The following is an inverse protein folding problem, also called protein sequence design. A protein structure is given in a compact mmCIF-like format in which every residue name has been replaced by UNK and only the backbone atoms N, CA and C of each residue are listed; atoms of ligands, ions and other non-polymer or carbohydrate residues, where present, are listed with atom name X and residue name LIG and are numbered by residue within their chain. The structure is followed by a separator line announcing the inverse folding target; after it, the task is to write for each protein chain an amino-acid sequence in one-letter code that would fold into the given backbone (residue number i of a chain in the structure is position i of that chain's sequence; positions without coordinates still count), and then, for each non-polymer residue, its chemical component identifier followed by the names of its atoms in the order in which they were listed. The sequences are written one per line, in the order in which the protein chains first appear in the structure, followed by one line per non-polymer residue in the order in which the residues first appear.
data_IF_321485782896
#
_entry.id   IF_321485782896
#
_cell.length_a   1.000
_cell.length_b   1.000
_cell.length_c   1.000
_cell.angle_alpha   90.00
_cell.angle_beta   90.00
_cell.angle_gamma   90.00
#
_symmetry.space_group_name_H-M   'P 1'
#
loop_
_entity.id
_entity.type
_entity.pdbx_description
1 polymer ?
#
# COMPACT_ATOMS: atom_id res chain seq x y z
N UNK A 1 4.67 -0.56 -12.13
CA UNK A 1 4.58 -0.67 -10.29
C UNK A 1 5.88 -1.91 -9.93
N UNK A 2 5.90 -1.09 -8.70
CA UNK A 2 6.59 -2.23 -7.95
C UNK A 2 5.72 -2.39 -6.83
N UNK A 3 5.63 -4.11 -5.95
CA UNK A 3 4.87 -3.78 -5.49
C UNK A 3 5.84 -5.04 -4.48
N UNK A 4 5.27 -4.28 -2.94
CA UNK A 4 6.15 -5.38 -1.54
C UNK A 4 4.89 -5.15 -0.66
N UNK A 5 5.08 -6.78 -0.34
CA UNK A 5 3.48 -7.71 0.60
C UNK A 5 3.85 -7.60 1.57
N UNK A 6 3.13 -7.53 2.58
CA UNK A 6 3.98 -8.28 4.24
C UNK A 6 2.43 -8.56 4.55
N UNK A 7 2.53 -9.97 5.11
CA UNK A 7 1.37 -10.73 5.06
C UNK A 7 2.10 -11.58 7.14
N UNK A 8 1.80 -10.39 8.05
CA UNK A 8 2.24 -11.40 9.33
C UNK A 8 1.19 -12.83 9.64
N UNK A 9 -0.21 -12.38 9.02
CA UNK A 9 -0.60 -13.97 9.51
C UNK A 9 -0.19 -14.96 8.54
N UNK A 10 0.65 -14.70 7.71
CA UNK A 10 1.35 -15.97 7.11
C UNK A 10 -0.39 -16.75 5.67
N UNK A 11 -1.25 -15.96 5.77
CA UNK A 11 -2.18 -15.78 4.75
C UNK A 11 -2.23 -15.89 3.49
N UNK A 12 -3.31 -15.48 3.00
CA UNK A 12 -3.91 -15.41 1.21
C UNK A 12 -2.51 -14.66 0.76
N UNK A 13 -2.20 -13.66 1.00
CA UNK A 13 -1.28 -12.34 0.60
C UNK A 13 0.29 -13.26 0.74
N UNK A 14 0.66 -13.83 1.58
CA UNK A 14 1.72 -15.07 1.80
C UNK A 14 1.77 -15.83 0.42
N UNK A 15 1.07 -16.65 0.35
CA UNK A 15 1.03 -17.32 -1.27
C UNK A 15 1.69 -16.61 -2.71
N UNK A 16 1.64 -15.30 -2.57
CA UNK A 16 2.45 -14.65 -3.65
C UNK A 16 4.32 -14.72 -3.68
N UNK A 17 4.74 -15.08 -2.85
CA UNK A 17 6.30 -15.62 -2.71
C UNK A 17 6.25 -16.41 -3.99
N UNK A 18 5.25 -17.52 -4.34
CA UNK A 18 5.25 -18.46 -5.04
C UNK A 18 5.77 -17.69 -6.70
N UNK A 19 5.26 -16.34 -6.77
CA UNK A 19 5.07 -15.66 -7.88
C UNK A 19 5.60 -14.35 -7.74
N UNK A 20 6.13 -13.48 -6.38
CA UNK A 20 7.01 -12.69 -6.65
C UNK A 20 7.65 -12.22 -5.72
N UNK A 21 8.97 -11.47 -5.68
CA UNK A 21 10.38 -11.82 -4.67
C UNK A 21 10.02 -11.18 -3.65
N UNK A 22 9.39 -10.08 -3.91
CA UNK A 22 9.12 -8.88 -2.54
C UNK A 22 7.96 -9.49 -1.89
N UNK A 23 7.74 -10.52 -0.79
CA UNK A 23 6.61 -11.24 -0.58
C UNK A 23 6.93 -11.60 0.80
N UNK A 24 7.33 -11.06 1.77
CA UNK A 24 7.28 -11.64 3.75
C UNK A 24 6.26 -11.52 4.75
N UNK A 25 6.60 -12.46 5.24
CA UNK A 25 5.40 -12.61 6.24
C UNK A 25 6.02 -12.88 8.11
N UNK A 26 7.75 -13.42 7.91
CA UNK A 26 8.39 -13.57 9.07
C UNK A 26 8.36 -12.01 9.93
N UNK A 27 8.45 -11.84 10.54
CA UNK A 27 9.04 -10.49 11.43
C UNK A 27 10.21 -10.17 11.50
N UNK A 28 11.20 -10.49 11.01
CA UNK A 28 12.57 -9.91 10.79
C UNK A 28 12.46 -9.51 9.39
N UNK A 29 12.41 -10.30 8.35
CA UNK A 29 11.99 -10.10 6.93
C UNK A 29 11.26 -8.88 6.80
N UNK A 30 10.09 -8.48 7.32
CA UNK A 30 9.30 -7.80 7.39
C UNK A 30 9.76 -6.41 7.66
N UNK A 31 10.66 -6.44 9.18
CA UNK A 31 11.01 -5.12 9.59
C UNK A 31 12.53 -4.83 8.58
N UNK A 32 13.01 -5.77 8.17
CA UNK A 32 14.20 -5.26 6.47
C UNK A 32 12.99 -4.52 5.47
N UNK A 33 12.10 -4.92 5.49
CA UNK A 33 11.67 -4.95 3.87
C UNK A 33 11.09 -3.20 4.06
N UNK A 34 10.24 -3.10 5.49
CA UNK A 34 9.90 -1.75 6.48
C UNK A 34 11.60 -0.68 6.05
N UNK A 35 12.39 -1.27 6.39
CA UNK A 35 13.49 -0.32 6.36
C UNK A 35 14.11 0.15 4.84
N UNK A 36 14.10 -1.05 4.14
CA UNK A 36 14.70 -0.96 2.58
C UNK A 36 13.52 -0.17 1.63
N UNK A 37 12.54 0.09 1.92
CA UNK A 37 11.83 0.89 1.20
C UNK A 37 11.18 1.75 1.61
N UNK A 38 11.95 2.51 2.84
CA UNK A 38 12.14 3.70 3.38
C UNK A 38 13.13 4.26 2.90
N UNK A 39 14.44 3.20 3.14
CA UNK A 39 15.88 3.78 2.30
C UNK A 39 15.77 4.18 0.88
N UNK A 40 15.13 3.49 0.17
CA UNK A 40 14.74 3.56 -1.06
C UNK A 40 14.09 4.77 -1.55
N UNK A 41 13.12 5.40 -0.50
CA UNK A 41 12.14 6.27 -0.61
C UNK A 41 13.04 7.48 -0.67
N UNK A 42 13.77 7.67 0.73
CA UNK A 42 14.68 9.10 0.94
C UNK A 42 15.81 9.03 -0.16
N UNK A 43 16.47 7.71 -0.69
CA UNK A 43 17.30 8.40 -1.94
C UNK A 43 16.92 8.74 -2.98
N UNK A 44 15.89 7.75 -3.59
CA UNK A 44 14.65 8.42 -4.60
C UNK A 44 14.21 10.05 -4.81
N UNK A 45 14.42 10.27 -3.28
CA UNK A 45 13.86 11.41 -3.15
C UNK A 45 15.04 12.67 -3.62
N UNK A 46 16.18 12.41 -3.14
CA UNK A 46 17.48 12.78 -3.66
C UNK A 46 17.95 12.79 -4.83
N UNK A 47 18.10 11.24 -5.59
CA UNK A 47 18.21 11.17 -6.46
C UNK A 47 17.43 11.99 -7.98
N UNK A 48 16.33 12.20 -7.97
CA UNK A 48 15.54 12.42 -8.89
C UNK A 48 16.00 14.22 -9.07
N UNK A 49 16.30 14.89 -7.81
CA UNK A 49 16.79 16.29 -7.96
C UNK A 49 17.85 16.64 -9.06
N UNK A 50 18.62 15.04 -8.85
CA UNK A 50 19.58 15.37 -9.70
C UNK A 50 19.80 14.90 -11.36
N UNK A 51 18.51 14.57 -11.65
CA UNK A 51 18.26 14.25 -12.99
C UNK A 51 17.72 15.63 -13.99
N UNK A 52 18.57 14.92 -15.20
CA UNK A 52 18.41 16.36 -16.52
C UNK A 52 17.00 16.33 -16.78
N UNK A 53 16.24 15.69 -16.30
CA UNK A 53 14.76 16.19 -17.12
C UNK A 53 13.94 16.22 -15.36
N UNK A 54 14.47 16.83 -14.26
CA UNK A 54 14.29 17.28 -13.21
C UNK A 54 13.48 18.68 -13.40
N UNK A 55 12.26 18.44 -13.04
CA UNK A 55 11.83 19.87 -12.64
C UNK A 55 10.94 20.47 -11.64
N UNK A 56 11.32 21.61 -10.52
CA UNK A 56 10.48 21.85 -9.49
C UNK A 56 9.20 21.69 -9.45
N UNK A 57 8.31 20.87 -8.55
CA UNK A 57 6.95 20.96 -8.36
C UNK A 57 6.52 19.78 -9.38
N UNK A 58 7.44 18.88 -9.87
CA UNK A 58 7.25 17.61 -10.30
C UNK A 58 7.26 16.31 -10.00
N UNK A 59 7.19 15.31 -10.16
CA UNK A 59 6.68 14.13 -9.30
C UNK A 59 7.43 13.25 -10.05
N UNK A 60 7.56 11.76 -9.65
CA UNK A 60 8.27 11.19 -10.05
C UNK A 60 7.63 10.20 -11.43
N UNK A 61 6.59 10.25 -11.62
CA UNK A 61 5.66 9.95 -12.70
C UNK A 61 5.74 10.72 -13.91
N UNK A 62 6.18 12.30 -13.64
CA UNK A 62 6.81 13.06 -14.73
C UNK A 62 8.20 12.33 -15.50
N UNK A 63 8.90 12.06 -14.28
CA UNK A 63 10.25 11.28 -14.45
C UNK A 63 9.94 10.23 -14.96
N UNK A 64 9.10 9.54 -15.26
CA UNK A 64 9.53 8.38 -16.02
C UNK A 64 9.74 7.20 -15.23
N UNK A 65 9.46 7.53 -13.51
CA UNK A 65 9.94 6.62 -12.56
C UNK A 65 8.67 5.57 -12.14
N UNK A 66 8.85 4.26 -12.17
CA UNK A 66 7.73 3.49 -11.31
C UNK A 66 7.34 3.71 -10.12
N UNK A 67 5.89 3.61 -10.17
CA UNK A 67 5.46 4.12 -8.81
C UNK A 67 5.61 2.63 -8.19
N UNK A 68 6.10 2.88 -6.29
CA UNK A 68 6.46 1.24 -5.54
C UNK A 68 5.30 1.34 -4.19
N UNK A 69 4.82 0.26 -3.87
CA UNK A 69 3.44 -0.04 -2.93
C UNK A 69 4.24 -0.68 -2.16
N UNK A 70 3.91 -0.57 -0.72
CA UNK A 70 4.17 -1.25 0.39
C UNK A 70 2.61 -1.95 0.95
N UNK A 71 2.14 -2.80 0.38
CA UNK A 71 1.41 -3.15 0.77
C UNK A 71 1.16 -4.34 2.30
N UNK A 72 0.55 -4.03 3.06
CA UNK A 72 0.29 -4.60 4.53
C UNK A 72 -0.78 -4.83 4.72
N UNK A 73 -0.97 -6.33 4.68
CA UNK A 73 -1.91 -6.96 5.49
C UNK A 73 -2.16 -6.80 6.82
N UNK A 74 -3.34 -6.84 7.78
CA UNK A 74 -3.19 -6.80 9.14
C UNK A 74 -2.54 -6.22 10.19
N UNK A 75 -2.11 -4.95 9.30
CA UNK A 75 -1.13 -4.13 10.03
C UNK A 75 -0.70 -3.68 11.37
N UNK A 76 -1.95 -3.97 11.87
CA UNK A 76 -2.74 -4.02 13.43
C UNK A 76 -1.89 -5.58 14.08
N UNK A 77 -1.60 -6.86 13.27
CA UNK A 77 -1.50 -7.88 13.97
C UNK A 77 0.29 -7.98 13.69
N UNK A 78 1.05 -7.34 13.18
CA UNK A 78 2.43 -7.27 12.79
C UNK A 78 3.07 -6.13 14.00
N UNK A 79 2.36 -5.45 14.06
CA UNK A 79 2.70 -4.15 15.18
C UNK A 79 2.54 -4.60 16.80
N UNK A 80 1.43 -5.57 16.83
CA UNK A 80 1.13 -6.50 18.20
C UNK A 80 2.63 -7.36 18.46
N UNK A 81 3.36 -7.76 17.43
CA UNK A 81 4.58 -8.94 17.47
C UNK A 81 5.78 -8.12 17.52
N UNK A 82 6.15 -6.63 17.58
CA UNK A 82 6.94 -5.61 18.34
C UNK A 82 7.01 -5.48 19.92
N UNK A 83 7.96 -5.42 20.18
CA UNK A 83 8.58 -4.32 21.07
C UNK A 83 7.71 -2.93 21.32
N UNK A 84 7.81 -2.11 22.32
CA UNK A 84 7.42 -0.84 22.22
C UNK A 84 8.52 -0.31 21.30
N UNK A 85 9.97 -0.26 21.53
CA UNK A 85 10.74 0.30 20.93
C UNK A 85 10.89 -0.17 19.66
N UNK A 86 10.52 -1.12 19.56
CA UNK A 86 10.30 -1.38 17.84
C UNK A 86 8.79 -0.95 17.22
N UNK A 87 7.51 -1.29 17.61
CA UNK A 87 7.35 -0.27 17.35
C UNK A 87 6.98 1.14 17.18
N UNK A 88 7.52 2.14 18.03
CA UNK A 88 7.58 3.38 18.11
C UNK A 88 8.84 3.66 16.81
N UNK A 89 9.72 2.92 16.53
CA UNK A 89 10.76 3.30 15.11
C UNK A 89 9.87 2.96 13.78
N UNK A 90 9.05 1.51 13.64
CA UNK A 90 8.34 1.17 12.72
C UNK A 90 7.17 2.17 12.33
N UNK A 91 6.67 2.77 13.49
CA UNK A 91 5.66 3.75 12.98
C UNK A 91 5.93 5.09 12.78
N UNK A 92 6.82 5.52 13.37
CA UNK A 92 8.14 6.83 12.59
C UNK A 92 8.17 6.82 11.28
N UNK A 93 8.53 5.23 10.97
CA UNK A 93 9.21 5.06 9.45
C UNK A 93 7.84 5.19 8.48
N UNK A 94 6.97 4.35 9.04
CA UNK A 94 5.59 4.30 8.44
C UNK A 94 4.80 5.68 8.43
N UNK A 95 5.06 6.51 9.21
CA UNK A 95 4.06 8.23 9.08
C UNK A 95 5.46 9.01 7.86
N UNK A 96 6.48 8.64 8.26
CA UNK A 96 7.50 9.55 7.15
C UNK A 96 7.31 8.77 5.86
N UNK A 97 6.78 7.93 5.48
CA UNK A 97 6.78 7.14 3.78
C UNK A 97 5.35 7.91 3.41
N UNK A 98 4.09 7.93 4.31
CA UNK A 98 2.68 8.37 4.20
C UNK A 98 3.03 10.13 3.58
N UNK A 99 3.85 10.73 4.79
CA UNK A 99 3.80 12.07 4.18
C UNK A 99 4.60 12.34 3.54
N UNK A 100 6.05 12.07 3.04
CA UNK A 100 7.36 12.38 2.01
C UNK A 100 7.05 11.34 1.28
N UNK A 101 6.36 10.43 0.91
CA UNK A 101 6.20 9.05 -0.37
C UNK A 101 6.03 9.73 -1.82
N UNK A 102 4.71 10.55 -1.54
CA UNK A 102 4.17 11.11 -2.19
C UNK A 102 4.96 11.08 -3.92
N UNK A 103 5.85 12.03 -3.68
CA UNK A 103 6.34 12.81 -4.69
C UNK A 103 7.42 11.88 -5.19
N UNK A 104 7.94 10.83 -4.37
CA UNK A 104 9.43 9.86 -5.03
C UNK A 104 8.56 8.71 -5.36
N UNK A 105 6.85 8.47 -5.47
CA UNK A 105 6.21 7.34 -5.86
C UNK A 105 6.31 6.10 -5.00
N UNK A 106 6.26 6.70 -3.71
CA UNK A 106 6.46 5.80 -2.93
C UNK A 106 4.90 5.81 -2.08
N UNK A 107 4.29 4.53 -2.09
CA UNK A 107 2.59 4.48 -1.25
C UNK A 107 2.17 3.34 -0.64
N UNK A 108 2.05 3.57 0.49
CA UNK A 108 1.42 2.91 1.90
C UNK A 108 0.20 2.25 1.42
N UNK A 109 -0.21 1.14 1.37
CA UNK A 109 -1.43 0.32 1.80
C UNK A 109 -1.91 -0.73 2.58
N UNK A 110 -2.42 0.14 3.92
CA UNK A 110 -2.97 -0.30 5.40
C UNK A 110 -4.10 -0.95 5.53
N UNK A 111 -3.89 -2.70 4.98
CA UNK A 111 -4.97 -3.00 5.79
C UNK A 111 -5.19 -3.71 7.12
N UNK A 112 -6.25 -3.58 7.80
CA UNK A 112 -6.76 -4.13 9.31
C UNK A 112 -8.29 -4.28 9.45
N UNK A 113 -8.70 -4.89 10.27
CA UNK A 113 -9.46 -5.16 10.26
C UNK A 113 -10.20 -4.43 11.90
N UNK A 114 -9.51 -3.56 12.81
CA UNK A 114 -10.16 -2.83 13.23
C UNK A 114 -9.38 -1.39 13.06
N UNK A 115 -9.63 -0.49 12.59
CA UNK A 115 -8.61 0.91 13.06
C UNK A 115 -8.03 1.03 14.32
N UNK A 116 -7.42 0.62 14.92
CA UNK A 116 -6.89 0.95 16.17
C UNK A 116 -6.04 2.27 16.81
N UNK A 117 -6.93 2.67 17.30
CA UNK A 117 -6.00 4.33 17.58
C UNK A 117 -4.10 4.17 18.03
N UNK A 118 -4.71 3.54 19.11
CA UNK A 118 -2.89 2.95 19.26
C UNK A 118 -2.29 2.58 18.37
N UNK A 119 -2.24 2.35 17.41
CA UNK A 119 -1.33 1.84 15.93
C UNK A 119 -1.71 2.97 14.66
N UNK A 120 -2.57 3.29 14.92
CA UNK A 120 -3.30 4.57 13.66
C UNK A 120 -3.50 5.64 14.74
N UNK A 121 -2.34 6.18 15.07
CA UNK A 121 -2.66 7.33 15.87
C UNK A 121 -2.99 8.98 14.62
N UNK A 122 -3.66 9.75 15.22
CA UNK A 122 -4.28 10.54 13.83
C UNK A 122 -3.41 11.58 13.11
N UNK A 123 -1.83 11.22 13.73
CA UNK A 123 -0.99 11.97 12.91
C UNK A 123 -0.55 11.17 11.91
N UNK A 124 -1.28 9.88 11.62
CA UNK A 124 -0.63 9.22 10.53
C UNK A 124 -2.38 9.01 9.72
N UNK A 125 -2.86 8.76 10.59
CA UNK A 125 -4.86 8.01 9.36
C UNK A 125 -4.62 9.47 9.13
N UNK A 126 -4.56 11.18 9.58
CA UNK A 126 -5.34 11.90 8.25
C UNK A 126 -4.12 12.04 7.07
N UNK A 127 -3.19 11.62 7.54
CA UNK A 127 -2.10 11.95 5.92
C UNK A 127 -2.81 10.62 4.66
N UNK A 128 -3.64 9.84 5.49
CA UNK A 128 -4.40 8.84 4.12
C UNK A 128 -5.91 9.33 3.56
N UNK A 129 -4.99 9.87 2.32
CA UNK A 129 -6.56 10.64 1.74
C UNK A 129 -7.29 9.54 0.96
N UNK A 130 -7.37 8.18 0.77
CA UNK A 130 -7.92 7.15 0.21
C UNK A 130 -8.54 6.18 1.74
N UNK A 131 -9.57 6.25 1.99
CA UNK A 131 -10.30 4.80 3.09
C UNK A 131 -11.05 4.79 2.85
N UNK A 132 -10.90 3.43 3.20
CA UNK A 132 -12.11 2.50 2.71
C UNK A 132 -12.36 1.44 3.97
N UNK A 133 -13.80 1.74 4.82
CA UNK A 133 -14.71 0.85 5.70
C UNK A 133 -15.35 -0.26 4.45
N UNK A 134 -14.86 -1.85 4.56
CA UNK A 134 -15.86 -2.66 4.36
C UNK A 134 -16.88 -3.57 5.24
N UNK A 135 -18.04 -3.67 5.04
CA UNK A 135 -18.65 -4.08 5.71
C UNK A 135 -19.38 -3.36 6.84
N UNK A 136 -20.16 -3.75 7.85
CA UNK A 136 -20.59 -3.25 9.52
C UNK A 136 -19.71 -2.43 10.19
N UNK A 137 -19.37 -1.76 10.17
CA UNK A 137 -18.05 -1.33 11.75
C UNK A 137 -19.24 -0.43 12.65
N UNK A 138 -18.96 -0.45 14.34
CA UNK A 138 -19.28 0.51 15.05
C UNK A 138 -19.26 2.04 14.62
N UNK A 139 -20.05 2.74 15.29
CA UNK A 139 -19.86 4.51 15.46
C UNK A 139 -18.43 4.41 15.47
N UNK A 140 -17.96 4.28 16.60
CA UNK A 140 -16.66 4.45 17.18
C UNK A 140 -15.63 3.86 15.56
N UNK A 141 -15.67 2.88 15.06
CA UNK A 141 -15.18 2.53 14.23
C UNK A 141 -15.12 3.34 12.64
N UNK A 142 -16.19 3.26 12.56
CA UNK A 142 -16.02 5.08 11.44
C UNK A 142 -15.77 6.16 11.39
N UNK A 143 -15.74 6.98 13.43
CA UNK A 143 -15.06 7.67 13.54
C UNK A 143 -13.60 7.86 13.09
N UNK A 144 -12.90 6.67 13.67
CA UNK A 144 -11.43 6.60 13.68
C UNK A 144 -11.42 6.33 12.19
N UNK A 145 -12.03 5.67 11.09
CA UNK A 145 -11.78 5.81 9.84
C UNK A 145 -12.05 6.65 9.09
N UNK A 146 -13.35 7.73 9.46
CA UNK A 146 -13.45 8.74 8.68
C UNK A 146 -13.27 10.28 9.57
N UNK A 147 -12.94 10.26 10.84
CA UNK A 147 -13.32 11.00 11.90
C UNK A 147 -14.64 11.91 12.05
N UNK A 148 -14.69 13.36 12.63
CA UNK A 148 -16.03 13.53 12.59
C UNK A 148 -16.61 13.79 11.38
N UNK A 149 -18.29 13.20 11.39
CA UNK A 149 -18.89 13.46 10.61
C UNK A 149 -20.34 13.27 10.58
N UNK A 150 -21.00 13.63 10.21
CA UNK A 150 -22.94 13.74 10.13
C UNK A 150 -23.86 12.87 9.46
N UNK A 151 -22.68 12.02 8.52
CA UNK A 151 -22.93 10.94 8.26
C UNK A 151 -23.35 9.87 8.71
N UNK A 152 -25.07 9.53 8.18
CA UNK A 152 -25.35 8.25 8.89
C UNK A 152 -24.91 6.93 8.05
N UNK A 153 -24.63 6.25 8.46
CA UNK A 153 -24.14 5.15 8.28
C UNK A 153 -25.07 3.71 8.36
N UNK A 154 -25.69 3.51 7.28
CA UNK A 154 -26.61 2.36 7.09
C UNK A 154 -26.48 1.14 6.16
N UNK A 155 -25.38 0.18 6.78
CA UNK A 155 -25.11 -0.47 6.04
C UNK A 155 -26.33 -1.89 6.08
N UNK A 156 -26.98 -2.05 4.92
CA UNK A 156 -27.53 -3.32 4.44
C UNK A 156 -25.95 -4.36 4.87
N UNK A 157 -26.62 -5.98 5.27
CA UNK A 157 -25.28 -7.14 5.33
C UNK A 157 -24.95 -7.50 3.75
N UNK A 158 -24.59 -6.77 3.06
CA UNK A 158 -23.89 -7.17 1.51
C UNK A 158 -22.33 -7.37 1.45
N UNK A 159 -21.67 -8.41 1.01
CA UNK A 159 -21.08 -8.84 1.12
C UNK A 159 -20.46 -7.78 0.05
N UNK A 160 -19.14 -7.41 0.65
CA UNK A 160 -17.93 -6.48 -0.46
C UNK A 160 -18.51 -4.94 -0.71
N UNK A 161 -19.55 -4.66 0.54
CA UNK A 161 -20.53 -3.36 0.59
C UNK A 161 -19.56 -2.81 1.46
N UNK A 162 -19.46 -1.17 1.65
CA UNK A 162 -18.89 -0.39 2.57
C UNK A 162 -19.35 0.98 2.05
N UNK A 163 -18.02 1.80 2.68
CA UNK A 163 -18.28 3.28 2.65
C UNK A 163 -16.53 4.06 2.32
N UNK A 164 -16.28 4.92 1.48
CA UNK A 164 -15.32 4.93 0.79
C UNK A 164 -15.08 6.77 1.08
N UNK A 165 -13.83 7.33 1.62
CA UNK A 165 -13.53 8.57 1.59
C UNK A 165 -12.01 8.94 0.32
N UNK A 166 -12.17 9.45 -0.52
CA UNK A 166 -11.67 9.34 -1.63
C UNK A 166 -10.78 11.09 -1.54
N UNK A 167 -10.36 11.55 -0.13
CA UNK A 167 -9.70 12.73 -0.06
C UNK A 167 -10.64 14.17 0.20
N UNK A 168 -12.09 14.07 -0.21
CA UNK A 168 -12.80 14.89 -0.87
C UNK A 168 -13.47 15.64 0.21
N UNK A 169 -13.44 15.12 1.63
CA UNK A 169 -14.60 14.90 2.92
C UNK A 169 -15.92 14.72 2.41
N UNK A 170 -16.20 13.67 1.72
CA UNK A 170 -17.65 13.61 0.64
C UNK A 170 -17.19 11.82 0.84
N UNK A 171 -18.30 11.44 1.94
CA UNK A 171 -18.00 9.62 2.33
C UNK A 171 -19.02 9.23 1.41
N UNK A 172 -19.01 8.37 0.17
CA UNK A 172 -19.64 7.87 -0.53
C UNK A 172 -19.77 5.93 0.12
N UNK A 173 -20.96 5.29 -0.62
CA UNK A 173 -21.11 4.38 -0.64
C UNK A 173 -19.95 3.80 -1.55
N UNK A 174 -19.73 2.22 -1.18
CA UNK A 174 -18.17 1.55 -1.82
C UNK A 174 -19.06 -0.25 -2.31
N UNK A 175 -18.17 -0.20 -3.69
CA UNK A 175 -19.27 -1.89 -3.57
C UNK A 175 -17.65 -2.23 -4.40
N UNK A 176 -16.54 -3.54 -2.94
CA UNK A 176 -15.84 -4.13 -4.31
C UNK A 176 -16.45 -4.96 -5.28
N UNK A 177 -15.49 -4.83 -6.73
CA UNK A 177 -15.36 -5.69 -7.97
C UNK A 177 -15.76 -7.49 -6.86
N UNK A 178 -16.54 -8.03 -7.71
CA UNK A 178 -17.10 -9.08 -7.53
C UNK A 178 -15.91 -10.53 -8.06
N UNK A 179 -15.48 -10.80 -7.21
CA UNK A 179 -14.28 -12.20 -7.47
C UNK A 179 -15.28 -13.17 -7.99
N UNK A 180 -15.07 -13.65 -9.25
CA UNK A 180 -16.10 -15.01 -9.08
C UNK A 180 -15.24 -16.25 -8.99
N UNK A 181 -16.34 -17.41 -9.00
CA UNK A 181 -16.10 -18.39 -8.43
C UNK A 181 -14.87 -18.97 -9.06
N UNK A 182 -13.77 -19.71 -8.53
CA UNK A 182 -12.64 -20.33 -9.12
C UNK A 182 -11.52 -19.46 -9.74
N UNK A 183 -11.26 -18.40 -9.53
CA UNK A 183 -10.83 -17.33 -9.56
C UNK A 183 -9.59 -17.47 -9.21
N UNK A 184 -8.29 -18.02 -9.49
CA UNK A 184 -7.14 -18.19 -9.22
C UNK A 184 -5.99 -16.46 -9.53
N UNK A 185 -5.53 -16.13 -8.19
CA UNK A 185 -4.87 -14.71 -8.31
C UNK A 185 -4.07 -15.34 -8.79
N UNK A 186 -2.74 -16.46 -8.17
CA UNK A 186 -1.49 -16.55 -7.89
C UNK A 186 -1.59 -17.00 -9.89
N UNK A 187 -1.96 -17.53 -10.49
CA UNK A 187 -2.19 -17.84 -11.74
C UNK A 187 -2.65 -16.14 -12.82
N UNK A 188 -3.00 -15.57 -12.03
CA UNK A 188 -3.38 -14.37 -12.89
C UNK A 188 -2.40 -13.57 -12.61
N UNK A 189 -2.23 -13.30 -11.26
CA UNK A 189 -0.49 -12.34 -11.28
C UNK A 189 0.48 -13.03 -12.02
N UNK A 190 0.73 -13.92 -12.08
CA UNK A 190 1.64 -14.75 -12.94
C UNK A 190 2.06 -14.35 -14.26
N UNK A 191 0.63 -14.63 -14.64
CA UNK A 191 0.23 -14.20 -16.39
C UNK A 191 1.00 -12.93 -16.57
N UNK A 192 0.61 -11.71 -15.60
CA UNK A 192 0.99 -10.38 -15.14
C UNK A 192 2.03 -10.16 -15.83
N UNK A 193 2.90 -10.96 -14.18
CA UNK A 193 4.37 -10.75 -14.56
C UNK A 193 5.25 -11.14 -15.51
N UNK A 194 4.52 -12.58 -16.17
CA UNK A 194 5.55 -13.07 -17.51
C UNK A 194 5.64 -12.25 -18.61
N UNK A 195 3.84 -11.32 -18.88
CA UNK A 195 4.02 -10.65 -20.05
C UNK A 195 4.86 -9.16 -19.62
N UNK A 196 4.91 -9.04 -18.82
CA UNK A 196 5.64 -7.63 -18.20
C UNK A 196 6.73 -7.85 -18.59
N UNK A 197 7.94 -9.16 -18.59
CA UNK A 197 9.13 -9.81 -18.84
C UNK A 197 9.54 -9.75 -20.26
N UNK A 198 8.45 -10.08 -20.74
CA UNK A 198 8.58 -10.67 -22.43
C UNK A 198 8.76 -8.94 -23.15
N UNK A 199 7.62 -7.94 -23.04
CA UNK A 199 7.40 -6.87 -23.45
C UNK A 199 9.14 -6.32 -22.86
N UNK A 200 9.46 -6.04 -21.50
CA UNK A 200 10.96 -5.40 -21.25
C UNK A 200 12.19 -6.21 -21.95
N UNK A 201 12.28 -7.44 -21.95
CA UNK A 201 13.55 -8.00 -23.25
C UNK A 201 12.87 -7.72 -24.75
N UNK A 202 12.19 -7.57 -24.92
CA UNK A 202 11.58 -7.19 -26.13
C UNK A 202 12.06 -6.04 -26.83
N UNK A 203 11.87 -4.77 -25.71
CA UNK A 203 12.27 -3.33 -25.54
C UNK A 203 14.04 -3.02 -25.77
N UNK A 204 14.44 -4.16 -25.11
CA UNK A 204 16.34 -4.30 -24.61
C UNK A 204 16.26 -4.75 -25.83
N UNK A 205 15.97 -5.94 -25.93
CA UNK A 205 17.10 -6.41 -27.78
C UNK A 205 16.10 -5.12 -28.97
N UNK A 206 15.59 -4.82 -28.94
CA UNK A 206 14.91 -3.74 -30.23
C UNK A 206 16.13 -2.69 -29.75
N UNK A 207 16.60 -1.98 -28.64
CA UNK A 207 17.88 -0.93 -28.31
C UNK A 207 18.61 -1.47 -28.64
N UNK A 208 19.76 -2.58 -28.40
CA UNK A 208 20.64 -3.03 -28.93
C UNK A 208 20.90 -3.38 -30.19
N UNK A 209 20.04 -3.40 -31.33
CA UNK A 209 19.74 -3.59 -32.50
C UNK A 209 19.85 -2.19 -33.02
N UNK A 210 20.38 -1.21 -32.57
CA UNK A 210 20.23 0.49 -32.95
C UNK A 210 21.10 1.25 -32.63
N UNK A 211 22.08 0.16 -31.54
CA UNK A 211 23.49 1.04 -31.32
C UNK A 211 24.80 0.32 -32.16
#
# INVERSE_FOLDING_TARGET
AVLFVLDPKNADLADLQAVMPDVYYKKEDMLACIDRFYEEMMKRSEDMKLMENYRTGENYAYLGLPANFLIFDEYVAFMEMLGTKENAVVLNKLKQIVMLGRQAGFFLILACQRPDAKYLGDGIRDQFNFRVALGRMSEMGYGMMFGETTKDFFLKQIKGRGYVDVGTSVISEFYTPLVPKGHDFLKEIKKLIDSRQGVQAACEAKAAETD
#
